data_IF_646452134716
#
_entry.id   IF_646452134716
#
_cell.length_a   1.000
_cell.length_b   1.000
_cell.length_c   1.000
_cell.angle_alpha   90.00
_cell.angle_beta   90.00
_cell.angle_gamma   90.00
#
_symmetry.space_group_name_H-M   'P 1'
#
loop_
_entity.id
_entity.type
_entity.pdbx_description
1 polymer ?
#
# COMPACT_ATOMS: atom_id res chain seq x y z
N UNK A 1 -6.53 -13.94 16.97
CA UNK A 1 -7.08 -14.31 15.12
C UNK A 1 -5.89 -13.32 14.89
N UNK A 2 -5.10 -13.14 13.57
CA UNK A 2 -4.34 -12.62 12.94
C UNK A 2 -5.43 -12.08 12.01
N UNK A 3 -4.40 -10.28 12.01
CA UNK A 3 -5.68 -9.12 11.01
C UNK A 3 -4.81 -8.95 9.95
N UNK A 4 -5.51 -8.06 9.36
CA UNK A 4 -4.45 -7.74 7.80
C UNK A 4 -5.23 -6.05 7.75
N UNK A 5 -4.27 -5.17 8.18
CA UNK A 5 -4.11 -4.15 8.40
C UNK A 5 -4.68 -3.08 6.69
N UNK A 6 -4.83 -2.11 6.21
CA UNK A 6 -4.70 -1.42 5.62
C UNK A 6 -4.27 0.10 6.19
N UNK A 7 -2.88 0.27 5.19
CA UNK A 7 -2.15 1.60 5.70
C UNK A 7 -1.76 2.42 4.47
N UNK A 8 -2.93 2.02 3.32
CA UNK A 8 -2.38 2.75 1.82
C UNK A 8 -2.95 4.62 2.11
N UNK A 9 -4.03 4.52 2.82
CA UNK A 9 -4.43 6.05 3.35
C UNK A 9 -3.54 6.47 3.86
N UNK A 10 -2.82 5.93 5.02
CA UNK A 10 -2.32 6.51 5.88
C UNK A 10 -0.88 7.15 5.10
N UNK A 11 0.43 6.13 4.46
CA UNK A 11 1.21 6.46 3.58
C UNK A 11 1.06 7.86 2.71
N UNK A 12 -0.35 7.47 1.95
CA UNK A 12 -0.38 8.14 0.85
C UNK A 12 0.16 9.55 0.74
N UNK A 13 0.31 10.43 1.17
CA UNK A 13 0.75 12.15 1.06
C UNK A 13 2.24 11.48 1.46
N UNK A 14 2.92 10.26 2.20
CA UNK A 14 3.94 10.06 2.82
C UNK A 14 5.00 9.74 1.23
N UNK A 15 3.97 9.15 0.77
CA UNK A 15 4.86 8.43 -0.47
C UNK A 15 6.08 9.44 -1.80
N UNK A 16 5.69 10.67 -1.42
CA UNK A 16 6.15 11.69 -2.13
C UNK A 16 7.49 12.81 -1.19
N UNK A 17 7.64 11.91 0.10
CA UNK A 17 9.01 12.39 1.11
C UNK A 17 9.30 11.14 1.50
N UNK A 18 9.99 10.62 0.70
CA UNK A 18 11.02 9.24 1.32
C UNK A 18 11.08 8.51 2.38
N UNK A 19 11.90 9.81 3.33
CA UNK A 19 12.40 9.85 4.55
C UNK A 19 11.05 9.63 5.03
N UNK A 20 10.11 10.58 5.32
CA UNK A 20 9.36 10.36 6.38
C UNK A 20 8.45 9.36 6.03
N UNK A 21 7.87 8.90 4.77
CA UNK A 21 7.48 7.36 4.44
C UNK A 21 7.75 6.27 5.21
N UNK A 22 9.04 6.10 4.96
CA UNK A 22 9.76 4.97 5.95
C UNK A 22 10.04 4.98 7.13
N UNK A 23 10.05 6.01 7.50
CA UNK A 23 10.13 6.18 8.65
C UNK A 23 8.80 6.30 9.66
N UNK A 24 7.54 6.45 9.10
CA UNK A 24 6.19 6.34 9.12
C UNK A 24 5.89 4.82 9.23
N UNK A 25 6.13 4.06 7.90
CA UNK A 25 6.11 2.67 7.30
C UNK A 25 6.61 2.03 8.61
N UNK A 26 8.05 2.19 9.31
CA UNK A 26 8.55 1.94 10.21
C UNK A 26 7.73 1.26 11.27
N UNK A 27 7.17 2.52 11.77
CA UNK A 27 6.38 2.94 13.16
C UNK A 27 5.12 2.02 12.77
N UNK A 28 4.59 1.55 11.71
CA UNK A 28 3.53 1.12 11.65
C UNK A 28 3.39 -0.22 11.65
N UNK A 29 4.49 -1.03 11.26
CA UNK A 29 4.88 -2.26 11.25
C UNK A 29 5.39 -3.07 12.59
N UNK A 30 6.02 -1.68 13.92
CA UNK A 30 6.22 -2.14 14.98
C UNK A 30 4.66 -2.26 15.32
N UNK A 31 4.16 -1.15 15.28
CA UNK A 31 2.75 -1.33 15.78
C UNK A 31 2.07 -2.47 15.37
N UNK A 32 1.66 -2.87 14.17
CA UNK A 32 1.21 -3.96 13.74
C UNK A 32 1.61 -5.25 14.39
N UNK A 33 3.18 -5.60 14.26
CA UNK A 33 3.62 -6.47 15.22
C UNK A 33 2.94 -6.87 16.60
N UNK A 34 2.84 -5.57 17.16
CA UNK A 34 3.05 -5.66 18.74
C UNK A 34 1.35 -6.40 18.97
N UNK A 35 0.47 -6.22 17.92
CA UNK A 35 -0.56 -6.49 18.24
C UNK A 35 -0.98 -7.88 17.34
N UNK A 36 -0.39 -8.25 16.71
CA UNK A 36 -0.15 -9.73 15.67
C UNK A 36 -1.04 -9.78 14.98
N UNK A 37 -0.88 -8.42 14.06
CA UNK A 37 -1.23 -8.30 13.06
C UNK A 37 -0.43 -9.43 11.55
N UNK A 38 -1.17 -10.11 10.65
CA UNK A 38 -0.62 -10.78 9.91
C UNK A 38 0.23 -10.21 8.70
N UNK A 39 -0.53 -8.79 8.20
CA UNK A 39 -0.29 -8.53 6.94
C UNK A 39 -0.76 -7.15 6.76
N UNK A 40 -0.13 -6.24 5.83
CA UNK A 40 -0.93 -5.01 5.40
C UNK A 40 -1.26 -5.28 3.74
N UNK A 41 -2.11 -4.87 3.21
CA UNK A 41 -2.75 -4.74 2.50
C UNK A 41 -3.18 -3.45 1.45
N UNK A 42 -2.63 -2.99 0.75
CA UNK A 42 -3.17 -1.45 -0.53
C UNK A 42 -3.41 -1.70 -1.34
N UNK A 43 -4.18 -0.67 -1.86
CA UNK A 43 -4.58 -0.89 -3.32
C UNK A 43 -4.26 0.51 -3.73
N UNK A 44 -3.29 0.18 -4.77
CA UNK A 44 -2.89 1.38 -5.87
C UNK A 44 -2.78 1.48 -7.41
N UNK A 45 -3.24 2.94 -7.80
CA UNK A 45 -3.74 2.86 -9.23
C UNK A 45 -3.22 2.18 -9.85
N UNK A 46 -3.37 1.56 -10.95
CA UNK A 46 -1.95 1.28 -12.32
C UNK A 46 -1.71 1.77 -12.75
N UNK A 47 -1.94 3.11 -12.88
CA UNK A 47 -1.37 4.49 -13.53
C UNK A 47 -0.26 5.19 -12.78
N UNK A 48 -0.66 5.08 -11.64
CA UNK A 48 0.52 5.81 -10.96
C UNK A 48 1.81 4.58 -10.06
N UNK A 49 2.56 5.15 -11.04
CA UNK A 49 3.73 4.03 -10.83
C UNK A 49 4.53 4.51 -9.89
N UNK A 50 4.96 5.74 -9.75
CA UNK A 50 5.61 6.41 -8.77
C UNK A 50 4.86 5.71 -7.09
N UNK A 51 3.70 5.42 -6.88
CA UNK A 51 3.28 5.07 -5.57
C UNK A 51 3.64 3.50 -5.49
N UNK A 52 3.34 2.90 -6.57
CA UNK A 52 4.04 1.44 -7.01
C UNK A 52 5.67 1.05 -6.53
N UNK A 53 6.14 2.34 -6.92
CA UNK A 53 7.26 1.51 -7.25
C UNK A 53 7.92 2.57 -5.69
N UNK A 54 7.21 2.79 -5.11
CA UNK A 54 7.14 3.41 -3.63
C UNK A 54 7.27 2.33 -2.51
N UNK A 55 6.45 1.50 -3.12
CA UNK A 55 5.72 0.21 -1.73
C UNK A 55 6.16 -0.61 -2.37
N UNK A 56 6.68 -1.04 -3.26
CA UNK A 56 7.60 -2.30 -4.01
C UNK A 56 9.19 -2.05 -3.00
N UNK A 57 9.72 -0.20 -2.90
CA UNK A 57 10.87 -0.08 -2.01
C UNK A 57 10.68 -0.53 -0.76
N UNK A 58 9.34 -0.46 0.08
CA UNK A 58 8.93 -0.57 1.29
C UNK A 58 9.12 -2.36 1.26
N UNK A 59 8.86 -2.85 0.38
CA UNK A 59 8.84 -4.34 0.82
C UNK A 59 7.55 -5.33 0.29
N UNK A 60 6.66 -4.00 -0.36
CA UNK A 60 5.24 -4.61 -0.41
C UNK A 60 5.65 -5.81 -2.04
N UNK A 61 4.35 -6.61 -2.42
CA UNK A 61 4.13 -7.29 -3.54
C UNK A 61 2.92 -7.37 -3.83
N UNK A 62 2.81 -7.33 -4.98
CA UNK A 62 1.69 -7.62 -5.92
C UNK A 62 1.01 -8.66 -5.90
N UNK A 63 -0.31 -8.83 -5.53
CA UNK A 63 -1.17 -10.09 -4.89
C UNK A 63 -1.92 -9.92 -5.48
N UNK A 64 -2.59 -9.02 -6.14
CA UNK A 64 -3.65 -8.94 -7.03
C UNK A 64 -4.00 -8.01 -8.17
N UNK A 65 -5.11 -7.73 -8.78
CA UNK A 65 -5.70 -6.81 -9.85
C UNK A 65 -6.84 -6.61 -9.43
N UNK A 66 -7.39 -5.11 -9.59
CA UNK A 66 -8.93 -5.37 -9.64
C UNK A 66 -9.17 -4.01 -11.09
N UNK A 67 -9.80 -4.65 -12.08
CA UNK A 67 -9.90 -4.77 -13.52
C UNK A 67 -10.93 -3.23 -13.24
N UNK A 68 -10.58 -2.24 -14.18
CA UNK A 68 -11.95 -1.13 -14.10
C UNK A 68 -11.68 -0.66 -12.75
N UNK A 69 -11.62 -0.84 -11.92
CA UNK A 69 -12.05 -0.34 -10.62
C UNK A 69 -12.75 0.79 -10.09
N UNK A 70 -11.70 1.75 -10.99
CA UNK A 70 -11.59 3.56 -10.99
C UNK A 70 -12.60 4.09 -12.70
N UNK A 71 -13.09 5.00 -12.13
CA UNK A 71 -13.67 5.11 -13.81
C UNK A 71 -13.30 6.91 -13.22
N UNK A 72 -12.80 7.71 -14.00
CA UNK A 72 -12.85 9.29 -14.10
C UNK A 72 -13.41 9.72 -14.99
N UNK A 73 -14.34 10.39 -15.78
CA UNK A 73 -14.92 10.44 -17.64
C UNK A 73 -15.26 9.58 -17.91
N UNK A 74 -14.32 9.52 -19.19
CA UNK A 74 -14.38 8.41 -20.14
C UNK A 74 -12.91 7.08 -19.97
N UNK A 75 -12.39 7.81 -18.50
CA UNK A 75 -11.18 6.81 -18.44
C UNK A 75 -11.11 6.03 -17.27
N UNK A 76 -11.04 4.64 -17.92
CA UNK A 76 -10.76 3.62 -16.93
C UNK A 76 -9.30 3.23 -15.98
N UNK A 77 -9.02 2.89 -15.36
CA UNK A 77 -8.08 2.30 -14.30
C UNK A 77 -7.97 0.93 -13.71
N UNK A 78 -7.14 0.48 -13.89
CA UNK A 78 -6.86 -0.96 -12.83
C UNK A 78 -6.85 -0.27 -11.26
N UNK A 79 -7.12 -1.21 -9.93
CA UNK A 79 -6.32 -0.64 -8.45
C UNK A 79 -5.49 -2.07 -8.74
N UNK A 80 -4.02 -2.17 -8.45
CA UNK A 80 -3.01 -3.17 -8.21
C UNK A 80 -3.42 -3.54 -6.34
N UNK A 81 -3.57 -4.59 -6.14
CA UNK A 81 -3.25 -4.86 -4.83
C UNK A 81 -1.65 -5.56 -4.24
N UNK A 82 -1.33 -4.87 -3.59
CA UNK A 82 0.03 -5.02 -2.79
C UNK A 82 -0.31 -4.87 -1.37
N UNK A 83 0.81 -6.32 -0.89
CA UNK A 83 0.80 -7.05 0.28
C UNK A 83 2.34 -6.93 0.83
N UNK A 84 2.42 -6.63 2.39
CA UNK A 84 3.60 -6.64 2.88
C UNK A 84 3.34 -7.75 4.20
N UNK A 85 4.16 -8.94 4.13
CA UNK A 85 3.56 -9.99 5.54
C UNK A 85 4.60 -9.50 6.70
N UNK A 86 3.85 -9.21 8.05
CA UNK A 86 4.80 -8.97 8.72
C UNK A 86 5.33 -9.83 9.47
#
# INVERSE_FOLDING_TARGET
MAHVGQIGTFLRPAWRRRGIGEALFQRAVDFARQRNYLKFVIQVRASNTSAQAFYQRLGFRECGRLNRQVRIGQHEDDEILMEFFL
#
